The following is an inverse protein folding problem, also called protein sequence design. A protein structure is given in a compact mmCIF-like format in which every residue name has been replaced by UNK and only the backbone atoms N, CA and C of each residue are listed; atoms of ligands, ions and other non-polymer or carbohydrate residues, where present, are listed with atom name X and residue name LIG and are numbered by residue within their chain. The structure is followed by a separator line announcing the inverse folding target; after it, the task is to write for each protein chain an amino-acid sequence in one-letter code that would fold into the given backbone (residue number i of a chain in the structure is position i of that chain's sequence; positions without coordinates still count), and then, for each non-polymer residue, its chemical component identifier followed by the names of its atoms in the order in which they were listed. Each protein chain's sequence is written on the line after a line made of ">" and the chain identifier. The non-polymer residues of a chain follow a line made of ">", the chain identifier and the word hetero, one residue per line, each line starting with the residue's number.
data_IF_077666775016
#
_entry.id   IF_077666775016
#
_cell.length_a   1.000
_cell.length_b   1.000
_cell.length_c   1.000
_cell.angle_alpha   90.00
_cell.angle_beta   90.00
_cell.angle_gamma   90.00
#
_symmetry.space_group_name_H-M   'P 1'
#
loop_
_entity.id
_entity.type
_entity.pdbx_description
1 polymer ?
#
# COMPACT_ATOMS: atom_id res chain seq x y z
N UNK A 1 6.68 16.06 6.03
CA UNK A 1 6.02 14.63 7.46
C UNK A 1 5.03 15.33 8.09
N UNK A 2 4.00 14.40 8.72
CA UNK A 2 2.44 14.55 9.27
C UNK A 2 2.95 14.37 10.54
N UNK A 3 3.00 14.90 11.58
CA UNK A 3 2.88 14.30 13.21
C UNK A 3 1.74 14.08 14.10
N UNK A 4 0.40 14.56 12.99
CA UNK A 4 -0.35 13.72 14.03
C UNK A 4 -0.85 12.94 14.03
N UNK A 5 -0.63 12.15 15.46
CA UNK A 5 -0.86 10.85 16.25
C UNK A 5 -1.35 10.21 15.13
N UNK A 6 -2.66 9.99 15.03
CA UNK A 6 -3.34 9.13 14.50
C UNK A 6 -3.32 9.21 13.12
N UNK A 7 -3.44 10.72 12.41
CA UNK A 7 -3.56 10.39 10.93
C UNK A 7 -2.43 11.34 10.16
N UNK A 8 -1.70 11.38 10.80
CA UNK A 8 -0.15 11.80 10.31
C UNK A 8 0.87 10.48 9.30
N UNK A 9 1.39 10.99 8.82
CA UNK A 9 2.85 10.72 8.08
C UNK A 9 3.99 10.84 8.81
N UNK A 10 4.36 9.66 9.60
CA UNK A 10 5.68 9.94 10.13
C UNK A 10 5.92 9.09 11.28
N UNK A 11 7.49 8.70 11.07
CA UNK A 11 8.10 7.52 11.76
C UNK A 11 9.49 8.31 12.45
N UNK A 12 9.23 8.39 13.40
CA UNK A 12 10.29 9.32 14.45
C UNK A 12 11.49 7.91 15.06
N UNK A 13 10.61 6.78 15.38
CA UNK A 13 11.42 6.02 16.72
C UNK A 13 10.04 4.11 16.36
N UNK A 14 10.93 3.39 16.36
CA UNK A 14 10.07 2.17 16.87
C UNK A 14 8.68 2.94 17.37
N UNK A 15 8.79 2.79 18.98
CA UNK A 15 7.57 3.43 19.65
C UNK A 15 6.84 4.76 19.43
N UNK A 16 7.29 5.76 18.69
CA UNK A 16 6.71 7.08 18.06
C UNK A 16 6.78 7.24 16.19
N UNK A 17 5.69 6.34 15.86
CA UNK A 17 5.38 6.25 14.08
C UNK A 17 3.96 6.02 13.94
N UNK A 18 3.38 6.47 12.96
CA UNK A 18 2.01 6.53 12.44
C UNK A 18 1.72 5.47 12.43
N UNK A 19 0.49 4.83 13.16
CA UNK A 19 -0.43 3.95 13.06
C UNK A 19 -0.35 3.45 11.99
N UNK A 20 0.09 3.73 10.87
CA UNK A 20 -0.36 3.45 9.20
C UNK A 20 0.91 2.38 9.04
N UNK A 21 1.89 2.52 9.89
CA UNK A 21 2.96 1.76 9.92
C UNK A 21 2.87 0.74 10.89
N UNK A 22 2.17 0.34 11.52
CA UNK A 22 1.55 -0.78 12.38
C UNK A 22 0.88 -1.61 12.04
N UNK A 23 -0.09 -1.42 10.97
CA UNK A 23 -1.01 -2.66 10.44
C UNK A 23 -1.66 -2.31 8.99
N UNK A 24 -1.83 -2.85 8.46
CA UNK A 24 -2.33 -3.57 7.01
C UNK A 24 -3.91 -2.50 6.92
N UNK A 25 -5.08 -2.43 7.93
CA UNK A 25 -5.64 -2.08 7.95
C UNK A 25 -5.79 -0.26 8.51
N UNK A 26 -4.79 -0.03 9.21
CA UNK A 26 -4.12 1.26 9.40
C UNK A 26 -3.56 2.21 7.87
N UNK A 27 -2.92 1.31 7.26
CA UNK A 27 -2.20 1.67 6.56
C UNK A 27 -3.54 1.99 5.40
N UNK A 28 -3.87 1.25 5.23
CA UNK A 28 -5.41 0.99 3.85
C UNK A 28 -6.06 2.14 4.22
N UNK A 29 -6.75 2.81 5.64
CA UNK A 29 -7.50 3.85 5.96
C UNK A 29 -6.37 5.45 5.61
N UNK A 30 -5.26 5.33 6.26
CA UNK A 30 -4.54 6.50 6.00
C UNK A 30 -4.02 6.59 4.18
N UNK A 31 -4.34 5.49 3.70
CA UNK A 31 -3.74 5.81 1.92
C UNK A 31 -5.18 6.05 0.92
N UNK A 32 -6.38 5.50 1.02
CA UNK A 32 -7.48 6.14 1.07
C UNK A 32 -8.36 7.03 1.78
N UNK A 33 -7.79 7.79 2.87
CA UNK A 33 -8.41 8.98 3.37
C UNK A 33 -8.89 9.87 2.59
N UNK A 34 -10.44 10.16 2.82
CA UNK A 34 -10.97 11.62 2.21
C UNK A 34 -9.92 13.09 2.30
N UNK A 35 -9.90 13.14 3.57
CA UNK A 35 -9.21 14.60 4.37
C UNK A 35 -7.67 14.26 2.86
N UNK A 36 -7.41 15.40 2.70
CA UNK A 36 -6.67 15.56 2.02
C UNK A 36 -4.89 15.90 3.33
N UNK A 37 -4.52 15.31 3.71
CA UNK A 37 -3.26 15.56 4.80
C UNK A 37 -1.79 15.43 3.94
N UNK A 38 -0.94 15.17 4.43
CA UNK A 38 0.56 15.37 3.85
C UNK A 38 1.17 13.79 4.09
N UNK A 39 1.50 13.28 3.08
CA UNK A 39 1.55 11.76 2.67
C UNK A 39 1.19 10.76 1.62
N UNK A 40 1.68 9.91 1.65
CA UNK A 40 0.91 8.82 -0.20
C UNK A 40 -0.41 9.05 0.11
N UNK A 41 -1.22 8.76 -1.11
CA UNK A 41 -2.77 8.57 -1.10
C UNK A 41 -2.72 7.47 -2.41
N UNK A 42 -3.89 6.54 -2.25
CA UNK A 42 -4.43 6.23 -2.92
C UNK A 42 -5.95 5.77 -3.08
N UNK A 43 -5.98 5.13 -4.21
CA UNK A 43 -7.49 4.34 -4.49
C UNK A 43 -7.83 3.36 -4.69
N UNK A 44 -9.13 2.75 -4.42
CA UNK A 44 -9.00 1.09 -5.06
C UNK A 44 -8.99 0.91 -6.22
N UNK A 45 -8.63 0.48 -7.07
CA UNK A 45 -8.37 -0.07 -8.33
C UNK A 45 -8.93 -1.57 -9.02
N UNK A 46 -8.85 -1.24 -10.08
CA UNK A 46 -9.03 -2.89 -10.69
C UNK A 46 -7.30 -3.54 -10.84
N UNK A 47 -7.24 -4.38 -11.21
CA UNK A 47 -6.10 -5.24 -11.60
C UNK A 47 -5.66 -5.07 -12.46
N UNK A 48 -6.43 -4.57 -13.65
CA UNK A 48 -5.71 -3.57 -14.68
C UNK A 48 -4.76 -2.54 -14.75
N UNK A 49 -5.65 -1.96 -13.74
CA UNK A 49 -5.07 -0.85 -13.53
C UNK A 49 -3.73 -0.30 -12.65
N UNK A 50 -3.49 -1.80 -12.14
CA UNK A 50 -2.22 -1.33 -11.44
C UNK A 50 -0.74 -1.11 -12.00
N UNK A 51 0.06 -0.32 -11.14
CA UNK A 51 1.57 0.21 -11.99
C UNK A 51 2.62 -0.80 -10.96
N UNK A 52 3.67 -0.65 -11.53
CA UNK A 52 4.76 -0.31 -10.25
C UNK A 52 4.76 0.67 -9.44
N UNK A 53 5.05 0.58 -8.01
CA UNK A 53 4.68 1.08 -6.95
C UNK A 53 3.38 0.61 -6.35
N UNK A 54 2.50 0.48 -6.91
CA UNK A 54 1.10 0.06 -6.68
C UNK A 54 1.14 -1.15 -5.21
N UNK A 55 0.41 -0.61 -4.28
CA UNK A 55 -0.04 -1.63 -2.98
C UNK A 55 -0.84 -3.07 -3.34
N UNK A 56 -0.56 -3.99 -2.93
CA UNK A 56 -1.66 -5.15 -3.48
C UNK A 56 -2.00 -5.34 -1.45
N UNK A 57 -2.85 -5.88 -1.25
CA UNK A 57 -3.14 -6.60 -0.02
C UNK A 57 -4.10 -7.84 0.25
N UNK A 58 -3.54 -8.63 0.93
CA UNK A 58 -4.26 -9.98 0.92
C UNK A 58 -4.77 -10.09 2.06
N UNK A 59 -5.67 -10.72 2.31
CA UNK A 59 -6.52 -11.37 3.54
C UNK A 59 -6.06 -13.19 3.03
N UNK A 60 -5.58 -13.60 3.86
CA UNK A 60 -5.06 -15.00 4.14
C UNK A 60 -6.53 -16.08 4.71
N UNK A 61 -6.99 -15.57 5.55
CA UNK A 61 -8.21 -15.62 6.87
C UNK A 61 -10.07 -15.50 5.97
N UNK A 62 -9.72 -14.31 5.52
CA UNK A 62 -11.28 -13.70 4.73
C UNK A 62 -12.11 -12.77 5.55
N UNK A 63 -11.21 -12.32 6.53
CA UNK A 63 -12.10 -11.65 7.81
C UNK A 63 -11.12 -10.38 8.09
N UNK A 64 -9.62 -10.10 7.50
CA UNK A 64 -9.47 -9.30 8.16
C UNK A 64 -7.74 -9.29 6.46
N UNK A 65 -7.70 -7.91 6.11
CA UNK A 65 -6.56 -7.72 5.12
C UNK A 65 -5.46 -7.80 6.11
N UNK A 66 -4.08 -8.40 6.19
CA UNK A 66 -2.92 -8.83 6.77
C UNK A 66 -1.59 -8.64 5.99
N UNK A 67 -1.57 -8.78 4.63
CA UNK A 67 -0.54 -8.57 4.11
C UNK A 67 -0.28 -7.26 3.21
N UNK A 68 0.79 -6.49 2.84
CA UNK A 68 0.47 -5.18 2.30
C UNK A 68 1.73 -5.15 1.02
N UNK A 69 2.20 -6.45 -0.03
CA UNK A 69 3.40 -6.52 -0.49
C UNK A 69 3.06 -4.94 -1.57
N UNK A 70 4.69 -4.62 -2.36
CA UNK A 70 4.77 -3.43 -3.04
C UNK A 70 4.55 -4.66 -4.57
N UNK A 71 3.75 -4.03 -5.80
CA UNK A 71 4.21 -3.92 -6.79
C UNK A 71 5.05 -3.50 -7.52
N UNK A 72 5.98 -4.30 -8.32
CA UNK A 72 6.94 -4.06 -8.85
C UNK A 72 7.45 -3.92 -10.35
N UNK A 73 6.44 -5.06 -10.75
CA UNK A 73 5.73 -5.25 -12.27
C UNK A 73 4.27 -5.99 -12.71
N UNK A 74 4.12 -5.53 -13.98
CA UNK A 74 2.31 -6.00 -14.11
C UNK A 74 2.65 -5.77 -15.63
N UNK A 75 1.96 -6.98 -16.07
CA UNK A 75 1.80 -7.57 -17.38
C UNK A 75 0.69 -8.13 -18.04
N UNK A 76 0.36 -8.30 -19.22
CA UNK A 76 -0.88 -8.85 -19.58
C UNK A 76 -0.39 -10.17 -19.36
N UNK A 77 -1.64 -11.09 -19.03
CA UNK A 77 -3.37 -10.45 -19.16
C UNK A 77 -3.61 -10.02 -18.33
N UNK A 78 -3.17 -9.46 -17.11
CA UNK A 78 -3.32 -8.80 -15.85
C UNK A 78 -4.18 -9.76 -14.81
N UNK A 79 -3.41 -10.80 -14.92
CA UNK A 79 -3.90 -12.30 -13.72
C UNK A 79 -2.86 -12.03 -12.82
N UNK A 80 -3.16 -12.69 -11.30
CA UNK A 80 -2.05 -12.71 -10.24
C UNK A 80 -0.88 -13.54 -10.28
N UNK A 81 -0.78 -14.32 -11.64
CA UNK A 81 0.54 -14.97 -11.98
C UNK A 81 1.34 -13.67 -12.50
N UNK A 82 0.56 -12.92 -13.18
CA UNK A 82 1.23 -11.17 -14.43
C UNK A 82 1.46 -10.15 -12.83
N UNK A 83 1.10 -10.15 -11.87
CA UNK A 83 1.11 -9.08 -11.00
C UNK A 83 2.50 -9.61 -9.93
N UNK A 84 3.45 -9.24 -10.52
CA UNK A 84 4.85 -9.39 -9.66
C UNK A 84 5.07 -8.54 -8.69
N UNK A 85 5.31 -8.93 -7.10
CA UNK A 85 5.41 -8.47 -6.21
C UNK A 85 6.58 -8.56 -5.32
N UNK A 86 7.10 -7.71 -4.65
CA UNK A 86 8.10 -7.65 -3.38
C UNK A 86 7.82 -7.26 -2.27
N UNK A 87 8.08 -8.54 -1.26
CA UNK A 87 7.34 -8.47 0.02
C UNK A 87 8.79 -8.71 0.81
N UNK A 88 8.88 -8.32 2.12
CA UNK A 88 9.86 -8.27 2.94
C UNK A 88 9.62 -9.67 3.28
N UNK A 89 8.24 -10.47 3.74
CA UNK A 89 8.43 -11.45 4.17
C UNK A 89 8.45 -12.53 2.90
N UNK A 90 9.47 -13.47 3.56
CA UNK A 90 10.07 -14.37 2.91
C UNK A 90 11.02 -13.86 1.82
N UNK A 91 11.37 -12.74 2.13
CA UNK A 91 12.69 -11.44 1.19
C UNK A 91 12.20 -11.71 0.07
N UNK A 92 11.70 -11.29 -0.57
CA UNK A 92 11.60 -11.50 -2.06
C UNK A 92 10.99 -10.69 -2.85
N UNK A 93 11.51 -10.55 -4.16
CA UNK A 93 11.49 -9.31 -5.41
C UNK A 93 10.98 -10.11 -6.94
N UNK A 94 10.23 -9.67 -7.46
CA UNK A 94 9.58 -10.20 -8.87
C UNK A 94 8.87 -11.38 -8.38
N UNK A 95 8.43 -12.01 -7.83
CA UNK A 95 7.29 -12.84 -7.16
C UNK A 95 5.67 -12.78 -7.51
N UNK A 96 5.22 -13.54 -8.26
CA UNK A 96 4.24 -13.53 -8.66
C UNK A 96 3.19 -13.84 -7.23
N UNK A 97 1.75 -12.91 -7.74
CA UNK A 97 1.25 -12.45 -6.44
C UNK A 97 0.48 -13.94 -6.24
N UNK A 98 0.04 -14.88 -7.61
CA UNK A 98 -0.32 -15.75 -7.05
C UNK A 98 0.19 -16.95 -6.63
N UNK A 99 1.54 -17.04 -6.16
CA UNK A 99 2.26 -17.99 -5.17
C UNK A 99 1.42 -17.60 -3.92
N UNK A 100 1.03 -16.68 -3.47
CA UNK A 100 0.19 -16.80 -2.21
C UNK A 100 -1.17 -17.05 -2.04
N UNK A 101 -1.33 -18.38 -1.17
CA UNK A 101 -2.81 -18.66 -0.58
C UNK A 101 -2.94 -17.72 0.05
N UNK A 102 -4.20 -17.13 -0.84
CA UNK A 102 -5.43 -15.90 -0.01
C UNK A 102 -7.11 -16.45 -0.34
N UNK A 103 -7.83 -15.77 0.29
CA UNK A 103 -9.08 -15.76 0.30
C UNK A 103 -9.62 -14.40 -0.42
N UNK A 104 -8.97 -13.20 0.16
CA UNK A 104 -9.30 -12.04 -0.28
C UNK A 104 -8.12 -11.13 -0.92
N UNK A 105 -8.54 -10.80 -2.18
CA UNK A 105 -7.33 -9.23 -2.91
C UNK A 105 -8.17 -8.40 -2.93
N UNK A 106 -6.85 -7.19 -2.54
CA UNK A 106 -7.69 -5.73 -3.19
C UNK A 106 -6.42 -4.77 -3.58
N UNK A 107 -6.76 -4.32 -4.61
CA UNK A 107 -5.46 -3.46 -5.24
C UNK A 107 -5.60 -1.72 -5.54
N UNK A 108 -4.49 -1.29 -4.38
CA UNK A 108 -4.82 0.56 -4.42
C UNK A 108 -3.70 1.14 -5.12
N UNK A 109 -4.57 2.04 -6.00
CA UNK A 109 -3.09 2.43 -6.69
C UNK A 109 -2.93 3.93 -6.31
N UNK A 110 -1.27 4.35 -6.42
CA UNK A 110 -0.82 5.24 -5.84
C UNK A 110 -0.90 6.45 -6.77
N UNK A 111 -2.10 7.39 -6.13
CA UNK A 111 -2.29 8.48 -7.06
C UNK A 111 -1.22 9.62 -6.79
N UNK A 112 -0.25 9.21 -5.98
CA UNK A 112 1.27 10.22 -5.60
C UNK A 112 1.18 10.32 -4.05
N UNK A 113 1.99 11.87 -3.66
CA UNK A 113 2.06 12.12 -2.34
C UNK A 113 1.82 13.44 -2.46
N UNK A 114 1.22 13.83 -1.24
CA UNK A 114 0.77 14.92 -1.06
C UNK A 114 2.01 15.60 0.23
N UNK A 115 2.38 17.07 -0.49
CA UNK A 115 3.29 17.58 0.56
C UNK A 115 2.75 19.43 0.91
N UNK A 116 3.70 19.72 1.34
CA UNK A 116 3.02 21.28 2.09
C UNK A 116 4.15 21.64 0.76
N UNK A 117 3.46 22.35 -0.20
CA UNK A 117 3.98 23.04 -0.61
C UNK A 117 4.70 24.49 -0.58
N UNK A 118 5.72 24.87 0.52
CA UNK A 118 6.26 26.07 0.72
C UNK A 118 6.62 26.76 -1.01
N UNK A 119 5.23 27.27 -1.49
CA UNK A 119 5.43 28.44 -2.31
C UNK A 119 6.72 28.94 -1.99
N UNK A 120 7.98 29.14 -2.19
CA UNK A 120 9.09 30.03 -2.62
C UNK A 120 8.80 30.75 -3.58
N UNK A 121 8.23 31.84 -3.20
CA UNK A 121 7.95 33.27 -4.12
C UNK A 121 9.17 33.79 -4.36
#
# INVERSE_FOLDING_TARGET
>A
MNYTPTSGWYYINANQKSPAWTGVEYFYNFLTRRTNTVGPKAVECKIQELQPGDIVQLSFQGYRFEHSPVVVAVSEPFDPAHILIAAHSYDTDYRPVSTYKYVMIRFLHIEGVISNNIVLG
#
